data_IF_349500421884
#
_entry.id   IF_349500421884
#
_cell.length_a   1.000
_cell.length_b   1.000
_cell.length_c   1.000
_cell.angle_alpha   90.00
_cell.angle_beta   90.00
_cell.angle_gamma   90.00
#
_symmetry.space_group_name_H-M   'P 1'
#
loop_
_entity.id
_entity.type
_entity.pdbx_description
1 polymer ?
#
# COMPACT_ATOMS: atom_id res chain seq x y z
N UNK A 1 27.12 23.79 -9.76
CA UNK A 1 28.73 25.06 -10.12
C UNK A 1 28.13 26.31 -9.88
N UNK A 2 28.36 27.48 -8.93
CA UNK A 2 27.91 28.59 -9.09
C UNK A 2 28.62 29.29 -10.32
N UNK A 3 27.81 29.86 -10.80
CA UNK A 3 27.82 30.80 -12.23
C UNK A 3 28.40 32.26 -11.48
N UNK A 4 29.62 32.80 -11.78
CA UNK A 4 29.99 34.35 -11.32
C UNK A 4 29.22 34.81 -12.59
N UNK A 5 28.73 35.89 -12.67
CA UNK A 5 28.73 36.62 -13.71
C UNK A 5 29.69 37.92 -13.71
N UNK A 6 30.02 37.87 -14.81
CA UNK A 6 30.78 38.88 -15.51
C UNK A 6 29.99 39.37 -16.68
N UNK A 7 30.19 41.26 -16.51
CA UNK A 7 29.83 41.94 -17.23
C UNK A 7 31.03 42.52 -18.19
N UNK A 8 30.73 42.26 -19.83
CA UNK A 8 31.61 42.66 -20.71
C UNK A 8 32.64 43.97 -20.47
N UNK A 9 33.85 44.35 -20.90
CA UNK A 9 34.60 45.45 -20.80
C UNK A 9 33.98 46.66 -21.25
N UNK A 10 33.54 46.63 -22.39
CA UNK A 10 32.60 47.75 -22.61
C UNK A 10 32.00 48.24 -22.02
N UNK A 11 31.12 47.52 -21.38
CA UNK A 11 30.29 48.10 -20.20
C UNK A 11 30.88 48.96 -18.96
N UNK A 12 32.18 48.70 -18.63
CA UNK A 12 32.76 49.06 -16.98
C UNK A 12 33.25 50.46 -18.23
N UNK A 13 34.05 50.80 -19.71
CA UNK A 13 34.48 51.49 -19.96
C UNK A 13 32.95 52.86 -20.40
N UNK A 14 32.18 52.26 -20.07
CA UNK A 14 30.31 52.87 -20.38
C UNK A 14 30.20 53.41 -18.83
N UNK A 15 30.04 52.53 -18.25
CA UNK A 15 29.57 53.11 -16.97
C UNK A 15 30.41 53.29 -15.57
N UNK A 16 31.73 52.91 -15.58
CA UNK A 16 32.89 53.02 -15.25
C UNK A 16 33.12 51.45 -14.39
N UNK A 17 34.25 51.60 -13.94
CA UNK A 17 34.72 50.20 -13.11
C UNK A 17 34.08 50.04 -11.60
N UNK A 18 33.22 51.35 -10.84
CA UNK A 18 32.94 50.88 -9.45
C UNK A 18 31.65 50.77 -9.86
N UNK A 19 31.01 51.43 -10.78
CA UNK A 19 29.38 51.06 -10.76
C UNK A 19 29.13 49.77 -11.38
N UNK A 20 29.97 49.02 -12.44
CA UNK A 20 30.28 47.97 -12.59
C UNK A 20 30.55 46.76 -11.99
N UNK A 21 31.47 47.08 -11.23
CA UNK A 21 31.54 46.12 -9.94
C UNK A 21 30.46 45.63 -9.32
N UNK A 22 30.02 46.82 -8.77
CA UNK A 22 28.72 46.91 -7.91
C UNK A 22 27.33 46.13 -8.26
N UNK A 23 27.25 46.12 -9.70
CA UNK A 23 26.37 45.32 -10.24
C UNK A 23 26.42 44.10 -10.38
N UNK A 24 27.42 43.91 -10.24
CA UNK A 24 28.32 42.25 -10.80
C UNK A 24 27.92 41.71 -9.08
N UNK A 25 28.56 42.64 -8.29
CA UNK A 25 28.21 42.07 -6.90
C UNK A 25 27.02 42.12 -6.42
N UNK A 26 25.86 42.69 -7.22
CA UNK A 26 24.61 42.63 -6.35
C UNK A 26 23.83 41.38 -7.13
N UNK A 27 24.59 41.40 -8.45
CA UNK A 27 23.60 40.27 -9.26
C UNK A 27 24.18 39.01 -8.90
N UNK A 28 25.61 38.26 -8.08
CA UNK A 28 25.93 37.12 -7.39
C UNK A 28 25.08 37.00 -6.70
N UNK A 29 25.04 38.19 -5.81
CA UNK A 29 24.24 38.00 -4.19
C UNK A 29 22.99 37.70 -4.74
N UNK A 30 22.05 38.34 -5.54
CA UNK A 30 20.59 37.67 -6.09
C UNK A 30 20.71 36.03 -6.48
N UNK A 31 21.55 36.06 -7.37
CA UNK A 31 22.19 34.37 -7.60
C UNK A 31 21.85 33.82 -6.81
N UNK A 32 22.94 33.93 -5.94
CA UNK A 32 22.98 32.92 -4.64
C UNK A 32 21.97 32.89 -3.44
N UNK A 33 21.35 33.98 -3.19
CA UNK A 33 20.43 33.86 -2.49
C UNK A 33 19.42 33.40 -3.07
N UNK A 34 18.85 33.61 -4.37
CA UNK A 34 17.66 32.66 -5.01
C UNK A 34 17.80 31.26 -5.13
N UNK A 35 19.37 30.58 -5.66
CA UNK A 35 19.48 29.62 -5.72
C UNK A 35 19.17 28.98 -3.98
N UNK A 36 19.55 29.47 -2.95
CA UNK A 36 19.45 29.23 -1.43
C UNK A 36 18.01 29.09 -1.42
N UNK A 37 17.39 30.00 -1.42
CA UNK A 37 16.02 29.84 -1.22
C UNK A 37 15.58 28.78 -1.92
N UNK A 38 15.14 28.43 -3.31
CA UNK A 38 15.01 27.53 -4.18
C UNK A 38 15.10 26.17 -3.47
N UNK A 39 16.19 25.82 -3.21
CA UNK A 39 16.97 24.96 -2.83
C UNK A 39 16.10 24.75 -1.07
N UNK A 40 15.91 25.48 -0.25
CA UNK A 40 15.13 25.41 1.07
C UNK A 40 13.76 24.94 0.80
N UNK A 41 13.14 25.91 -0.19
CA UNK A 41 11.85 25.45 -0.83
C UNK A 41 11.57 23.98 -1.12
N UNK A 42 12.99 23.39 -1.97
CA UNK A 42 12.54 22.13 -2.89
C UNK A 42 12.95 21.30 -1.55
N UNK A 43 13.85 21.24 -0.43
CA UNK A 43 13.70 20.55 0.85
C UNK A 43 12.37 20.30 1.39
N UNK A 44 11.90 21.67 2.22
CA UNK A 44 10.61 21.89 2.53
C UNK A 44 9.78 20.71 1.65
N UNK A 45 9.52 21.03 0.66
CA UNK A 45 8.59 20.46 -0.48
C UNK A 45 8.62 18.68 -0.71
N UNK A 46 10.05 18.94 -0.79
CA UNK A 46 10.38 17.26 -0.75
C UNK A 46 9.98 16.40 0.31
N UNK A 47 10.09 17.17 1.73
CA UNK A 47 10.12 16.18 3.56
C UNK A 47 8.79 16.34 3.46
N UNK A 48 8.10 17.55 3.13
CA UNK A 48 6.37 17.27 3.52
C UNK A 48 5.86 16.21 2.30
N UNK A 49 6.16 16.12 0.97
CA UNK A 49 5.66 15.04 0.02
C UNK A 49 6.47 13.45 0.57
N UNK A 50 7.19 13.29 1.21
CA UNK A 50 7.83 12.07 2.00
C UNK A 50 6.80 11.50 3.04
N UNK A 51 6.60 12.62 4.04
CA UNK A 51 5.67 12.91 5.07
C UNK A 51 3.78 11.72 4.28
N UNK A 52 3.49 13.02 3.67
CA UNK A 52 2.42 12.24 3.03
C UNK A 52 2.61 10.83 2.39
N UNK A 53 3.60 10.88 1.51
CA UNK A 53 3.57 9.70 1.22
C UNK A 53 3.58 8.35 2.09
N UNK A 54 4.54 8.78 2.85
CA UNK A 54 4.66 7.60 4.31
C UNK A 54 3.06 7.69 4.96
N UNK A 55 2.58 8.46 5.50
CA UNK A 55 1.34 8.34 5.81
C UNK A 55 0.01 7.58 4.97
N UNK A 56 0.25 8.27 3.75
CA UNK A 56 -0.98 7.20 2.64
C UNK A 56 -0.55 5.83 2.14
N UNK A 57 0.72 5.54 2.52
CA UNK A 57 1.20 3.93 2.45
C UNK A 57 0.61 2.95 3.88
N UNK A 58 0.92 3.87 5.13
CA UNK A 58 0.35 3.39 6.29
C UNK A 58 -0.96 3.22 6.05
N UNK A 59 -2.07 4.01 5.75
CA UNK A 59 -3.71 4.34 5.67
C UNK A 59 -3.64 2.98 4.82
N UNK A 60 -2.93 2.73 3.61
CA UNK A 60 -3.39 1.97 2.53
C UNK A 60 -3.11 0.35 3.23
N UNK A 61 -1.79 0.35 3.71
CA UNK A 61 -1.61 -1.40 4.75
C UNK A 61 -2.51 -1.14 5.54
N UNK A 62 -2.98 -0.73 6.33
CA UNK A 62 -4.16 -0.50 7.49
C UNK A 62 -5.04 -1.12 6.73
N UNK A 63 -6.17 -0.59 5.78
CA UNK A 63 -7.26 -0.87 4.80
C UNK A 63 -7.05 -2.06 4.19
N UNK A 64 -5.98 -2.73 3.76
CA UNK A 64 -5.46 -3.78 3.52
C UNK A 64 -5.51 -5.14 4.29
N UNK A 65 -4.97 -4.55 5.38
CA UNK A 65 -4.88 -5.73 6.77
C UNK A 65 -6.29 -5.71 6.70
N UNK A 66 -6.96 -4.99 7.13
CA UNK A 66 -8.58 -4.51 7.08
C UNK A 66 -9.79 -5.84 6.31
N UNK A 67 -9.22 -5.54 4.82
CA UNK A 67 -10.21 -6.21 4.02
C UNK A 67 -9.46 -7.55 4.05
N UNK A 68 -8.25 -8.03 4.19
CA UNK A 68 -7.58 -9.26 3.88
C UNK A 68 -8.02 -10.07 5.50
N UNK A 69 -8.23 -9.43 6.89
CA UNK A 69 -9.31 -10.17 7.60
C UNK A 69 -10.46 -10.10 7.66
N UNK A 70 -11.15 -9.41 7.27
CA UNK A 70 -12.52 -9.39 6.62
C UNK A 70 -12.58 -11.17 5.85
N UNK A 71 -12.15 -10.88 4.65
CA UNK A 71 -11.88 -12.04 3.58
C UNK A 71 -11.72 -13.11 4.36
N UNK A 72 -10.71 -13.28 5.41
CA UNK A 72 -10.20 -14.77 5.71
C UNK A 72 -11.27 -14.38 6.56
N UNK A 73 -12.36 -14.16 7.65
CA UNK A 73 -13.04 -14.11 8.56
C UNK A 73 -14.37 -15.56 7.53
N UNK A 74 -14.62 -14.73 6.26
CA UNK A 74 -15.43 -14.76 5.60
C UNK A 74 -15.14 -16.27 4.71
N UNK A 75 -14.00 -16.52 4.51
CA UNK A 75 -13.21 -18.21 4.32
C UNK A 75 -13.75 -18.75 5.41
N UNK A 76 -13.45 -18.78 6.47
CA UNK A 76 -13.56 -19.27 7.52
C UNK A 76 -14.77 -19.96 8.05
N UNK A 77 -15.95 -18.68 8.04
CA UNK A 77 -17.02 -18.97 8.13
C UNK A 77 -17.72 -20.06 7.14
N UNK A 78 -17.21 -19.44 5.86
CA UNK A 78 -18.42 -20.66 4.88
C UNK A 78 -17.22 -21.83 5.23
N UNK A 79 -16.37 -22.50 5.49
CA UNK A 79 -15.69 -23.57 5.36
C UNK A 79 -16.25 -24.09 6.96
N UNK A 80 -16.79 -23.58 7.85
CA UNK A 80 -17.29 -24.40 8.82
C UNK A 80 -18.63 -24.55 9.07
N UNK A 81 -19.50 -23.61 7.52
CA UNK A 81 -20.67 -23.96 7.02
C UNK A 81 -20.57 -25.38 6.34
N UNK A 82 -19.53 -25.35 5.91
CA UNK A 82 -19.31 -26.70 4.60
C UNK A 82 -19.27 -27.91 5.58
N UNK A 83 -18.27 -27.85 6.85
CA UNK A 83 -18.32 -28.80 7.69
C UNK A 83 -19.00 -29.21 8.35
N UNK A 84 -19.98 -28.03 8.71
CA UNK A 84 -21.36 -28.95 9.29
C UNK A 84 -21.91 -29.47 8.82
N UNK A 85 -22.53 -28.95 7.43
CA UNK A 85 -23.30 -29.51 6.59
C UNK A 85 -23.30 -31.01 5.62
N UNK A 86 -21.70 -30.99 5.32
CA UNK A 86 -20.69 -32.21 5.05
C UNK A 86 -21.24 -33.36 6.52
N UNK A 87 -20.88 -32.89 7.83
CA UNK A 87 -20.64 -33.78 8.88
C UNK A 87 -22.33 -34.07 9.02
N UNK A 88 -23.01 -33.33 9.06
CA UNK A 88 -25.16 -33.67 9.09
C UNK A 88 -25.18 -35.18 7.88
N UNK A 89 -24.54 -34.36 6.82
CA UNK A 89 -24.99 -35.40 5.49
C UNK A 89 -24.48 -36.76 5.47
N UNK A 90 -23.13 -36.81 6.07
CA UNK A 90 -22.51 -38.10 6.28
C UNK A 90 -23.60 -38.64 7.44
N UNK A 91 -23.34 -38.05 8.49
CA UNK A 91 -24.38 -38.97 9.48
C UNK A 91 -25.69 -39.63 8.86
N UNK A 92 -26.36 -38.79 8.25
CA UNK A 92 -27.39 -38.83 7.72
C UNK A 92 -27.50 -40.05 6.89
N UNK A 93 -26.80 -40.11 5.89
CA UNK A 93 -26.29 -41.32 5.07
C UNK A 93 -25.81 -42.85 6.15
N UNK A 94 -25.03 -42.33 7.29
CA UNK A 94 -24.49 -43.69 7.63
C UNK A 94 -26.11 -44.23 8.67
N UNK A 95 -26.62 -43.48 9.16
CA UNK A 95 -27.69 -43.63 9.60
C UNK A 95 -28.76 -44.47 8.87
N UNK A 96 -29.10 -44.26 7.61
CA UNK A 96 -30.19 -44.87 6.75
C UNK A 96 -29.68 -46.04 6.23
N UNK A 97 -27.56 -46.29 5.70
CA UNK A 97 -27.16 -47.43 5.58
C UNK A 97 -27.30 -48.50 6.80
N UNK A 98 -26.89 -47.97 7.78
CA UNK A 98 -27.20 -48.95 9.36
C UNK A 98 -28.80 -49.33 9.31
N UNK A 99 -29.84 -48.80 8.61
CA UNK A 99 -31.31 -48.99 8.92
C UNK A 99 -31.34 -50.26 8.00
N UNK A 100 -30.91 -50.10 6.68
CA UNK A 100 -30.82 -51.06 5.65
C UNK A 100 -29.98 -51.90 5.85
N UNK A 101 -28.75 -51.91 6.35
CA UNK A 101 -28.23 -53.41 6.73
C UNK A 101 -28.77 -53.97 7.73
N UNK A 102 -29.51 -53.40 8.78
CA UNK A 102 -30.01 -53.93 9.61
C UNK A 102 -31.22 -54.64 9.17
N UNK A 103 -32.00 -54.15 8.18
CA UNK A 103 -33.19 -54.92 7.60
C UNK A 103 -32.56 -55.91 6.75
N UNK A 104 -32.00 -55.89 5.95
CA UNK A 104 -31.14 -57.24 5.33
C UNK A 104 -30.83 -58.27 6.40
N UNK A 105 -30.57 -57.87 7.06
CA UNK A 105 -29.97 -58.95 8.27
C UNK A 105 -31.14 -59.97 8.60
N UNK A 106 -32.01 -58.78 9.16
CA UNK A 106 -33.39 -59.09 9.51
C UNK A 106 -33.99 -60.10 8.75
N UNK A 107 -34.23 -60.02 7.47
CA UNK A 107 -34.86 -60.88 6.16
C UNK A 107 -34.09 -62.00 6.44
N UNK A 108 -32.93 -62.67 6.35
CA UNK A 108 -31.92 -63.12 6.51
C UNK A 108 -32.50 -64.23 7.49
N UNK A 109 -32.38 -64.00 8.36
CA UNK A 109 -32.23 -64.79 9.63
C UNK A 109 -33.76 -65.39 9.45
N UNK A 110 -34.85 -64.18 9.29
CA UNK A 110 -36.06 -64.90 9.15
C UNK A 110 -36.29 -65.98 7.77
N UNK A 111 -35.50 -66.03 6.98
CA UNK A 111 -35.74 -66.78 5.63
C UNK A 111 -34.24 -68.09 6.14
N UNK A 112 -34.02 -68.06 7.11
CA UNK A 112 -33.24 -69.47 7.86
C UNK A 112 -34.16 -70.18 8.79
N UNK A 113 -35.11 -69.12 9.48
CA UNK A 113 -35.22 -69.68 10.68
C UNK A 113 -37.05 -70.12 10.36
N UNK A 114 -37.59 -69.96 9.25
CA UNK A 114 -38.76 -69.98 8.82
C UNK A 114 -38.66 -71.38 7.63
#
# INVERSE_FOLDING_TARGET
>A
MPVTAKLSRKFYEKLGDDVANELVEWFNLVDATYRSDLRELNELNFARFDAKLEQRIAELRAELQTEMRAGFARVDQRLAEFETRLTRRLLNFWIAQAATTVGLVFVVVKLVKG
#
